data_IF_770353098061
#
_entry.id   IF_770353098061
#
_cell.length_a   1.000
_cell.length_b   1.000
_cell.length_c   1.000
_cell.angle_alpha   90.00
_cell.angle_beta   90.00
_cell.angle_gamma   90.00
#
_symmetry.space_group_name_H-M   'P 1'
#
loop_
_entity.id
_entity.type
_entity.pdbx_description
1 polymer ?
#
# COMPACT_ATOMS: atom_id res chain seq x y z
N UNK A 1 -29.11 -1.98 3.82
CA UNK A 1 -28.85 -2.56 2.87
C UNK A 1 -28.06 -2.74 1.78
N UNK A 2 -28.11 -1.77 1.04
CA UNK A 2 -27.54 -1.36 0.30
C UNK A 2 -25.90 -0.50 -0.18
N UNK A 3 -26.24 -0.12 1.25
CA UNK A 3 -24.41 0.76 1.44
C UNK A 3 -23.57 -0.14 1.59
N UNK A 4 -24.50 -1.15 3.15
CA UNK A 4 -23.50 -2.26 3.35
C UNK A 4 -22.86 -3.07 2.47
N UNK A 5 -23.77 -3.47 1.26
CA UNK A 5 -23.43 -4.10 0.18
C UNK A 5 -22.57 -3.86 -0.74
N UNK A 6 -22.45 -2.59 -1.10
CA UNK A 6 -21.70 -1.60 -1.89
C UNK A 6 -20.21 -1.67 -0.88
N UNK A 7 -20.04 -1.48 0.13
CA UNK A 7 -19.02 -1.17 0.70
C UNK A 7 -18.08 -2.74 0.59
N UNK A 8 -18.66 -4.00 1.40
CA UNK A 8 -18.53 -5.03 0.75
C UNK A 8 -18.03 -5.78 -0.36
N UNK A 9 -18.99 -4.92 -1.66
CA UNK A 9 -18.16 -5.10 -2.90
C UNK A 9 -17.04 -4.08 -3.36
N UNK A 10 -16.99 -2.92 -2.80
CA UNK A 10 -15.73 -2.12 -2.99
C UNK A 10 -14.67 -2.68 -2.53
N UNK A 11 -14.41 -3.18 -1.32
CA UNK A 11 -13.70 -3.84 -0.61
C UNK A 11 -13.06 -4.99 -1.38
N UNK A 12 -13.76 -6.06 -1.33
CA UNK A 12 -13.60 -7.29 -2.32
C UNK A 12 -12.83 -6.91 -2.98
N UNK A 13 -13.16 -5.84 -3.90
CA UNK A 13 -12.75 -5.25 -5.41
C UNK A 13 -11.61 -4.99 -4.92
N UNK A 14 -11.48 -3.81 -4.05
CA UNK A 14 -9.88 -2.93 -3.76
C UNK A 14 -8.74 -4.13 -3.20
N UNK A 15 -9.19 -5.37 -2.86
CA UNK A 15 -8.07 -6.11 -1.87
C UNK A 15 -8.26 -7.53 -3.45
N UNK A 16 -8.91 -7.82 -4.34
CA UNK A 16 -8.15 -8.59 -5.57
C UNK A 16 -7.39 -7.38 -6.34
N UNK A 17 -7.39 -5.96 -6.43
CA UNK A 17 -6.94 -5.54 -7.18
C UNK A 17 -5.20 -5.17 -6.68
N UNK A 18 -5.39 -5.03 -5.45
CA UNK A 18 -3.91 -4.90 -4.89
C UNK A 18 -3.16 -5.68 -4.99
N UNK A 19 -3.70 -7.10 -4.66
CA UNK A 19 -2.80 -8.35 -5.08
C UNK A 19 -2.64 -8.75 -6.14
N UNK A 20 -3.45 -8.23 -7.53
CA UNK A 20 -2.81 -8.07 -8.86
C UNK A 20 -2.07 -7.13 -9.37
N UNK A 21 -2.21 -6.34 -8.79
CA UNK A 21 -1.08 -5.64 -9.03
C UNK A 21 0.47 -5.69 -8.78
N UNK A 22 0.49 -6.85 -7.79
CA UNK A 22 1.60 -7.17 -7.22
C UNK A 22 2.28 -7.76 -7.67
N UNK A 23 3.45 -8.44 -8.18
CA UNK A 23 4.38 -9.24 -8.65
C UNK A 23 4.47 -10.25 -7.59
N UNK A 24 4.76 -9.82 -6.77
CA UNK A 24 4.88 -10.69 -5.47
C UNK A 24 4.32 -10.07 -4.39
N UNK A 25 2.57 -11.01 -4.11
CA UNK A 25 2.08 -10.40 -2.64
C UNK A 25 2.00 -11.07 -1.62
N UNK A 26 3.02 -10.45 -0.75
CA UNK A 26 2.87 -10.76 0.16
C UNK A 26 2.13 -10.71 1.76
N UNK A 27 2.04 -11.71 2.54
CA UNK A 27 1.10 -11.71 3.78
C UNK A 27 2.13 -10.94 4.92
N UNK A 28 1.72 -10.08 6.17
CA UNK A 28 2.13 -9.29 6.84
C UNK A 28 2.15 -7.93 6.35
N UNK A 29 1.82 -7.69 5.05
CA UNK A 29 1.86 -6.23 4.84
C UNK A 29 0.42 -5.67 4.79
N UNK A 30 0.43 -4.23 4.15
CA UNK A 30 -0.67 -3.78 4.30
C UNK A 30 -2.11 -4.48 3.24
N UNK A 31 -1.68 -5.80 2.60
CA UNK A 31 -2.49 -6.57 2.18
C UNK A 31 -3.08 -7.55 2.93
N UNK A 32 -2.34 -7.57 4.05
CA UNK A 32 -3.73 -8.91 5.13
C UNK A 32 -4.42 -7.80 5.35
N UNK A 33 -4.10 -6.40 6.34
CA UNK A 33 -5.08 -5.28 6.73
C UNK A 33 -6.28 -5.49 5.64
N UNK A 34 -5.80 -5.06 4.64
CA UNK A 34 -7.44 -4.84 3.39
C UNK A 34 -8.29 -5.91 3.11
N UNK A 35 -6.87 -7.19 3.40
CA UNK A 35 -7.79 -8.40 3.15
C UNK A 35 -8.92 -8.66 4.38
N UNK A 36 -8.04 -8.33 5.29
CA UNK A 36 -9.21 -8.13 7.31
C UNK A 36 -10.40 -7.36 6.65
N UNK A 37 -10.19 -6.46 6.29
CA UNK A 37 -11.13 -5.17 6.11
C UNK A 37 -12.09 -6.00 5.15
N UNK A 38 -11.47 -6.32 4.21
CA UNK A 38 -12.67 -6.80 2.85
C UNK A 38 -13.95 -8.13 3.48
N UNK A 39 -12.97 -9.03 4.16
CA UNK A 39 -13.71 -10.18 4.88
C UNK A 39 -14.37 -9.70 6.42
N UNK A 40 -14.58 -8.74 6.95
CA UNK A 40 -14.97 -8.17 8.07
C UNK A 40 -16.64 -8.02 7.36
N UNK A 41 -16.10 -6.96 6.30
CA UNK A 41 -17.55 -6.43 5.56
C UNK A 41 -18.22 -7.62 4.98
N UNK A 42 -17.47 -8.75 4.33
CA UNK A 42 -18.60 -9.84 4.03
C UNK A 42 -19.30 -10.44 5.12
N UNK A 43 -18.56 -11.02 6.65
CA UNK A 43 -19.44 -11.60 7.32
C UNK A 43 -20.30 -10.89 8.11
N UNK A 44 -20.48 -9.19 7.82
CA UNK A 44 -21.04 -8.12 8.52
C UNK A 44 -22.92 -8.51 7.87
N UNK A 45 -22.67 -8.73 6.33
CA UNK A 45 -23.77 -8.91 5.41
C UNK A 45 -24.21 -10.08 5.51
N UNK A 46 -23.74 -11.33 6.09
CA UNK A 46 -24.56 -12.52 6.48
C UNK A 46 -24.76 -12.67 7.51
N UNK A 47 -24.55 -12.17 8.55
CA UNK A 47 -25.15 -11.88 9.85
C UNK A 47 -26.07 -11.07 9.95
N UNK A 48 -26.73 -9.91 9.27
CA UNK A 48 -27.50 -9.31 9.19
C UNK A 48 -29.28 -9.96 9.42
N UNK A 49 -29.67 -9.59 10.85
CA UNK A 49 -31.28 -10.70 11.44
C UNK A 49 -31.93 -10.09 10.02
N UNK A 50 -33.09 -11.16 9.58
CA UNK A 50 -34.39 -11.23 9.12
C UNK A 50 -35.02 -10.01 9.38
N UNK A 51 -34.75 -9.29 9.98
CA UNK A 51 -35.75 -8.10 10.32
C UNK A 51 -36.06 -7.25 9.18
N UNK A 52 -37.68 -7.20 9.41
CA UNK A 52 -37.92 -6.92 8.09
C UNK A 52 -37.71 -5.68 8.17
N UNK A 53 -37.57 -4.41 7.15
CA UNK A 53 -36.98 -3.87 6.84
C UNK A 53 -38.38 -2.69 7.67
N UNK A 54 -37.98 -2.06 8.09
CA UNK A 54 -39.26 -0.97 8.85
C UNK A 54 -38.64 0.02 7.66
N UNK A 55 -39.99 0.42 6.64
CA UNK A 55 -39.39 1.58 5.63
C UNK A 55 -39.88 2.62 6.75
N UNK A 56 -38.69 3.39 6.43
CA UNK A 56 -38.27 4.79 7.21
C UNK A 56 -36.62 4.85 6.72
N UNK A 57 -36.72 5.85 5.89
CA UNK A 57 -35.55 6.53 5.70
C UNK A 57 -34.16 6.40 6.79
N UNK A 58 -33.95 5.24 7.31
CA UNK A 58 -32.90 5.51 8.16
C UNK A 58 -32.15 5.45 7.30
N UNK A 59 -30.42 6.99 7.30
CA UNK A 59 -29.89 7.15 6.62
C UNK A 59 -29.15 6.28 6.25
N UNK A 60 -27.95 5.97 5.46
CA UNK A 60 -27.48 4.78 5.14
C UNK A 60 -25.96 4.85 5.96
N UNK A 61 -25.71 5.90 6.02
CA UNK A 61 -24.19 6.24 7.12
C UNK A 61 -24.96 5.25 8.36
N UNK A 62 -25.74 5.18 9.04
CA UNK A 62 -26.30 4.78 10.33
C UNK A 62 -26.30 3.07 10.42
N UNK A 63 -26.38 2.82 9.35
CA UNK A 63 -26.83 1.40 8.63
C UNK A 63 -25.15 0.69 8.35
N UNK A 64 -24.27 1.43 8.20
CA UNK A 64 -22.95 0.93 8.00
C UNK A 64 -21.78 1.19 9.30
N UNK A 65 -22.34 2.42 10.09
CA UNK A 65 -21.42 2.39 10.94
C UNK A 65 -20.92 1.05 12.02
N UNK A 66 -21.80 0.54 12.03
CA UNK A 66 -21.48 -0.78 13.19
C UNK A 66 -20.59 -1.44 12.21
N UNK A 67 -20.60 -1.53 10.72
CA UNK A 67 -20.01 -2.47 10.35
C UNK A 67 -18.73 -2.35 10.00
N UNK A 68 -18.45 -0.93 10.04
CA UNK A 68 -17.47 -0.15 9.87
C UNK A 68 -16.23 -0.16 11.32
N UNK A 69 -16.61 -0.37 12.10
CA UNK A 69 -16.42 -0.08 13.61
C UNK A 69 -16.03 -1.33 13.66
N UNK A 70 -16.48 -2.87 13.39
CA UNK A 70 -16.28 -4.55 14.02
C UNK A 70 -14.95 -4.21 12.50
N UNK A 71 -14.84 -3.51 11.39
CA UNK A 71 -14.15 -3.83 10.35
C UNK A 71 -13.08 -3.16 11.07
N UNK A 72 -12.64 -2.30 12.27
CA UNK A 72 -11.30 -1.30 12.45
C UNK A 72 -11.08 -2.10 13.09
N UNK A 73 -12.01 -2.90 13.95
CA UNK A 73 -11.34 -3.67 15.21
C UNK A 73 -10.42 -4.98 14.42
N UNK A 74 -10.77 -5.74 13.97
CA UNK A 74 -10.40 -6.69 12.62
C UNK A 74 -9.41 -6.48 12.32
N UNK A 75 -9.02 -5.23 11.86
CA UNK A 75 -7.74 -4.43 11.08
C UNK A 75 -6.56 -4.21 12.27
N UNK A 76 -6.70 -3.76 13.25
CA UNK A 76 -6.16 -3.41 14.54
C UNK A 76 -5.65 -5.40 14.68
N UNK A 77 -5.84 -6.29 14.67
CA UNK A 77 -5.65 -7.35 14.93
C UNK A 77 -4.88 -7.82 13.76
N UNK A 78 -5.45 -7.39 12.62
CA UNK A 78 -4.53 -7.98 11.25
C UNK A 78 -3.68 -6.75 11.33
N UNK A 79 -2.94 -5.62 11.96
CA UNK A 79 -1.91 -5.24 12.09
C UNK A 79 -0.71 -5.78 12.71
N UNK A 80 -1.24 -6.16 14.00
CA UNK A 80 -0.52 -6.69 15.29
C UNK A 80 0.19 -8.43 14.65
N UNK A 81 -0.51 -9.20 13.77
CA UNK A 81 -0.26 -10.36 12.99
C UNK A 81 0.67 -9.95 12.29
N UNK A 82 0.99 -8.73 11.39
CA UNK A 82 1.85 -8.55 11.11
C UNK A 82 3.31 -8.44 11.05
N UNK A 83 3.26 -8.13 12.64
CA UNK A 83 4.76 -8.88 13.20
C UNK A 83 4.93 -10.32 12.62
N UNK A 84 3.92 -10.90 13.29
CA UNK A 84 4.62 -12.84 12.90
C UNK A 84 4.72 -13.21 11.61
N UNK A 85 3.95 -12.37 10.84
CA UNK A 85 4.30 -13.01 9.75
C UNK A 85 5.10 -12.95 8.24
N UNK A 86 6.25 -11.49 8.76
CA UNK A 86 7.35 -11.54 7.80
C UNK A 86 8.38 -11.25 9.23
N UNK A 87 9.35 -12.29 8.70
CA UNK A 87 10.71 -12.10 9.03
C UNK A 87 11.49 -11.12 9.54
N UNK A 88 11.37 -9.89 8.72
CA UNK A 88 12.33 -8.81 9.26
C UNK A 88 11.63 -8.19 9.97
N UNK A 89 9.91 -8.29 10.12
CA UNK A 89 9.20 -7.49 11.26
C UNK A 89 9.56 -8.27 12.65
N UNK A 90 9.22 -9.51 12.17
CA UNK A 90 9.42 -10.55 14.01
C UNK A 90 10.65 -10.14 14.12
N UNK A 91 12.30 -10.03 14.10
CA UNK A 91 13.29 -9.82 14.46
C UNK A 91 13.40 -8.15 15.15
N UNK A 92 12.58 -7.48 14.30
CA UNK A 92 12.87 -5.95 14.91
C UNK A 92 11.57 -5.53 16.12
N UNK A 93 10.75 -6.62 16.06
CA UNK A 93 9.57 -6.35 16.99
C UNK A 93 8.67 -5.08 16.96
N UNK A 94 8.39 -5.32 15.39
CA UNK A 94 7.81 -4.21 15.00
C UNK A 94 6.50 -4.43 13.83
N UNK A 95 5.20 -3.93 13.70
CA UNK A 95 3.97 -4.09 12.74
C UNK A 95 4.56 -3.22 11.53
N UNK A 96 4.27 -3.77 10.39
CA UNK A 96 4.27 -3.12 9.29
C UNK A 96 3.46 -1.86 8.99
N UNK A 97 4.55 -0.64 8.40
CA UNK A 97 4.57 1.01 8.88
C UNK A 97 3.46 0.84 7.59
N UNK A 98 3.10 0.50 6.54
CA UNK A 98 1.74 0.58 5.30
C UNK A 98 0.30 -0.27 5.94
N UNK A 99 0.58 -1.07 6.82
CA UNK A 99 -0.58 -1.92 7.40
C UNK A 99 -1.21 -0.40 8.59
N UNK A 100 -0.41 -0.14 9.19
CA UNK A 100 -0.67 1.09 9.92
C UNK A 100 -1.07 2.27 9.54
N UNK A 101 -0.40 2.69 8.33
CA UNK A 101 -1.08 3.68 7.80
C UNK A 101 -2.40 3.40 6.77
N UNK A 102 -2.73 2.30 6.43
CA UNK A 102 -4.13 1.88 5.87
C UNK A 102 -5.21 1.63 7.17
N UNK A 103 -4.55 1.47 8.45
CA UNK A 103 -5.43 1.68 9.97
C UNK A 103 -6.03 2.92 9.73
N UNK A 104 -5.15 4.20 10.08
CA UNK A 104 -5.49 4.99 9.94
C UNK A 104 -6.44 5.97 8.95
N UNK A 105 -6.55 5.36 7.81
CA UNK A 105 -7.58 5.42 6.54
C UNK A 105 -8.28 4.43 6.88
N UNK A 106 -8.68 3.78 7.41
CA UNK A 106 -9.94 3.43 8.17
C UNK A 106 -10.50 3.81 9.65
N UNK A 107 -9.86 4.13 10.05
CA UNK A 107 -10.02 5.11 11.17
C UNK A 107 -10.76 6.43 10.88
N UNK A 108 -10.44 7.18 10.30
CA UNK A 108 -10.79 8.32 9.69
C UNK A 108 -11.89 7.88 8.69
N UNK A 109 -12.28 6.90 7.89
CA UNK A 109 -13.32 6.42 7.13
C UNK A 109 -14.58 6.01 8.31
N UNK A 110 -13.98 5.76 9.86
CA UNK A 110 -15.21 4.70 10.59
C UNK A 110 -15.53 6.28 11.25
N UNK A 111 -14.78 7.33 11.90
CA UNK A 111 -15.06 8.51 11.95
C UNK A 111 -15.89 9.53 11.59
N UNK A 112 -15.63 9.68 9.90
CA UNK A 112 -16.47 10.22 9.12
C UNK A 112 -18.47 9.62 9.35
N UNK A 113 -18.36 8.14 8.99
CA UNK A 113 -19.53 7.44 8.62
C UNK A 113 -19.92 7.30 9.86
N UNK A 114 -19.63 7.17 10.79
CA UNK A 114 -20.49 7.26 12.40
C UNK A 114 -20.51 8.74 12.82
N UNK A 115 -20.06 9.74 12.79
CA UNK A 115 -19.81 11.23 13.24
C UNK A 115 -18.64 10.93 14.60
N UNK A 116 -18.45 10.13 15.11
CA UNK A 116 -17.49 10.49 15.96
C UNK A 116 -15.87 11.16 15.83
N UNK A 117 -15.50 11.73 16.51
CA UNK A 117 -14.22 11.56 16.36
C UNK A 117 -12.89 10.96 16.18
N UNK A 118 -11.63 11.22 15.21
CA UNK A 118 -10.84 10.01 15.21
C UNK A 118 -10.17 9.80 16.33
N UNK A 119 -9.85 8.39 16.60
CA UNK A 119 -9.32 7.93 17.83
C UNK A 119 -7.67 8.01 17.78
N UNK A 120 -7.52 9.21 18.43
CA UNK A 120 -5.78 9.08 18.25
C UNK A 120 -4.88 8.18 19.07
N UNK A 121 -5.03 7.53 19.98
CA UNK A 121 -4.80 6.89 20.41
C UNK A 121 -4.86 4.92 19.76
N UNK A 122 -5.59 4.81 18.61
CA UNK A 122 -5.71 3.45 18.26
C UNK A 122 -4.66 2.80 17.77
N UNK A 123 -3.18 3.87 17.72
CA UNK A 123 -2.20 3.03 17.30
C UNK A 123 -1.20 3.17 18.55
N UNK A 124 -1.38 3.40 19.71
CA UNK A 124 -0.13 3.75 20.71
C UNK A 124 0.07 2.48 21.39
N UNK A 125 -1.05 1.09 21.15
CA UNK A 125 -0.63 -0.01 21.70
C UNK A 125 0.03 -1.24 20.79
N UNK A 126 0.13 -0.60 19.55
CA UNK A 126 1.00 -1.48 18.57
C UNK A 126 2.33 -1.82 18.58
N UNK A 127 2.86 -3.08 18.52
CA UNK A 127 4.44 -3.42 18.35
C UNK A 127 5.31 -2.50 17.93
N UNK A 128 6.26 -1.33 18.38
CA UNK A 128 6.88 -0.47 17.57
C UNK A 128 6.49 0.49 17.31
N UNK A 129 5.48 1.46 18.26
CA UNK A 129 4.82 2.02 17.36
C UNK A 129 5.13 3.12 18.53
N UNK A 130 6.25 3.92 18.76
CA UNK A 130 6.48 5.46 18.95
C UNK A 130 5.71 6.74 18.63
N UNK A 131 5.08 7.43 19.83
CA UNK A 131 4.61 8.22 19.19
C UNK A 131 5.65 9.73 19.28
N UNK A 132 5.66 10.10 17.64
CA UNK A 132 6.51 11.32 17.97
C UNK A 132 8.04 10.56 17.38
N UNK A 133 8.29 9.22 17.20
CA UNK A 133 9.57 8.85 16.84
C UNK A 133 10.38 9.50 15.25
N UNK A 134 10.97 10.44 15.40
CA UNK A 134 11.63 10.63 14.14
C UNK A 134 12.40 8.98 14.13
N UNK A 135 12.07 8.67 12.91
CA UNK A 135 12.62 7.43 12.59
C UNK A 135 14.13 7.26 13.76
N UNK A 136 13.87 5.97 14.26
CA UNK A 136 14.98 5.66 15.00
C UNK A 136 15.64 5.30 13.90
N UNK A 137 17.34 6.42 13.93
CA UNK A 137 18.48 5.76 13.14
C UNK A 137 18.44 4.40 13.68
N UNK A 138 17.59 3.04 13.88
CA UNK A 138 18.05 1.92 14.06
C UNK A 138 18.60 1.40 13.47
N UNK A 139 20.34 0.28 13.67
CA UNK A 139 20.77 -0.31 13.04
C UNK A 139 20.16 -0.53 11.54
N UNK A 140 20.71 -0.60 10.71
CA UNK A 140 20.21 -1.55 9.55
C UNK A 140 19.87 -2.91 9.91
N UNK A 141 18.50 -3.17 10.01
CA UNK A 141 17.97 -5.01 10.16
C UNK A 141 18.82 -5.49 9.45
N UNK A 142 19.60 -6.04 9.91
CA UNK A 142 20.52 -7.06 9.50
C UNK A 142 19.77 -8.23 8.75
N UNK A 143 19.90 -7.68 7.31
CA UNK A 143 19.03 -9.02 6.33
C UNK A 143 17.75 -8.73 6.20
N UNK A 144 16.88 -7.46 5.60
CA UNK A 144 16.20 -7.24 4.66
C UNK A 144 17.16 -7.77 3.71
N UNK A 145 17.10 -8.73 2.51
CA UNK A 145 17.99 -8.63 1.47
C UNK A 145 18.26 -6.83 1.42
N UNK A 146 19.66 -7.09 1.24
CA UNK A 146 20.31 -5.32 1.35
C UNK A 146 19.69 -5.12 -0.09
N UNK A 147 19.16 -3.93 0.13
CA UNK A 147 18.93 -3.32 -1.75
C UNK A 147 20.04 -3.47 -2.08
N UNK A 148 20.06 -3.72 -3.39
CA UNK A 148 21.08 -3.78 -3.92
C UNK A 148 22.03 -2.59 -4.10
N UNK A 149 23.38 -2.62 -3.75
CA UNK A 149 23.94 -1.30 -3.97
C UNK A 149 23.81 -0.35 -5.15
N UNK A 150 23.51 0.61 -4.83
CA UNK A 150 23.23 1.20 -6.04
C UNK A 150 21.56 1.21 -6.73
N UNK A 151 20.61 0.26 -6.41
CA UNK A 151 19.53 0.05 -7.11
C UNK A 151 18.61 1.44 -6.76
N UNK A 152 17.72 1.09 -8.28
CA UNK A 152 16.94 2.75 -8.06
C UNK A 152 15.25 2.53 -8.70
N UNK A 153 14.74 3.10 -8.14
CA UNK A 153 12.77 3.05 -8.05
C UNK A 153 13.08 3.70 -9.51
N UNK A 154 12.10 3.36 -10.71
CA UNK A 154 11.76 3.65 -11.73
C UNK A 154 10.49 3.87 -11.90
N UNK A 155 9.61 4.61 -12.14
CA UNK A 155 7.84 5.12 -12.11
C UNK A 155 8.33 5.62 -13.50
N UNK A 156 6.65 5.49 -13.96
CA UNK A 156 5.82 6.11 -15.36
C UNK A 156 4.69 5.64 -15.40
N UNK A 157 3.69 5.93 -16.40
CA UNK A 157 2.52 5.78 -16.74
C UNK A 157 2.62 5.46 -18.24
N UNK A 158 2.49 4.29 -19.03
CA UNK A 158 2.15 4.14 -20.23
C UNK A 158 0.33 3.64 -20.94
N UNK A 159 0.24 4.02 -21.63
CA UNK A 159 -1.51 3.12 -22.41
C UNK A 159 -1.15 2.27 -23.10
N UNK A 160 -1.66 1.26 -22.50
CA UNK A 160 -0.69 -0.22 -22.74
C UNK A 160 -2.31 -1.22 -22.58
N UNK A 161 -2.48 -2.08 -24.01
CA UNK A 161 -3.45 -3.40 -23.76
C UNK A 161 -3.45 -3.67 -22.44
N UNK A 162 -4.33 -4.51 -21.64
CA UNK A 162 -3.82 -5.93 -20.85
C UNK A 162 -2.84 -6.73 -20.89
N UNK A 163 -2.95 -7.19 -22.02
CA UNK A 163 -2.01 -8.01 -22.94
C UNK A 163 -0.53 -7.61 -23.16
N UNK A 164 -0.21 -6.41 -23.34
CA UNK A 164 0.60 -5.78 -23.48
C UNK A 164 1.39 -5.20 -22.09
N UNK A 165 0.91 -4.75 -21.20
CA UNK A 165 1.03 -4.88 -19.97
C UNK A 165 1.49 -5.79 -19.20
N UNK A 166 0.70 -7.03 -19.22
CA UNK A 166 0.95 -8.53 -18.33
C UNK A 166 2.35 -8.94 -19.59
N UNK A 167 2.54 -8.66 -20.38
CA UNK A 167 4.27 -9.07 -21.05
C UNK A 167 5.51 -7.69 -20.52
N UNK A 168 4.96 -6.73 -19.92
CA UNK A 168 6.17 -5.91 -19.81
C UNK A 168 5.98 -5.99 -18.60
N UNK A 169 4.92 -6.37 -17.77
CA UNK A 169 5.37 -6.90 -16.19
C UNK A 169 5.78 -7.94 -16.32
N UNK A 170 6.28 -9.23 -16.93
CA UNK A 170 6.88 -10.12 -17.08
C UNK A 170 8.45 -10.23 -17.39
N UNK A 171 8.61 -9.08 -18.47
CA UNK A 171 10.11 -8.11 -18.64
C UNK A 171 10.54 -7.61 -17.52
N UNK A 172 9.61 -7.07 -16.81
CA UNK A 172 10.47 -6.03 -15.29
C UNK A 172 11.03 -7.24 -14.78
N UNK A 173 9.92 -8.19 -14.44
CA UNK A 173 9.96 -9.18 -13.46
C UNK A 173 11.49 -9.89 -13.39
N UNK A 174 12.10 -10.13 -14.90
CA UNK A 174 13.30 -10.63 -15.40
C UNK A 174 14.53 -9.56 -14.82
N UNK A 175 14.36 -8.17 -14.61
CA UNK A 175 15.12 -7.60 -14.13
C UNK A 175 15.35 -6.78 -13.25
N UNK A 176 13.85 -6.85 -12.48
CA UNK A 176 14.17 -6.53 -11.57
C UNK A 176 13.30 -6.73 -10.06
N UNK A 177 13.07 -5.85 -9.14
CA UNK A 177 11.73 -6.27 -7.89
C UNK A 177 10.86 -5.47 -7.76
N UNK A 178 9.97 -6.03 -6.66
CA UNK A 178 9.24 -4.91 -6.42
C UNK A 178 8.05 -4.21 -7.80
N UNK A 179 7.85 -5.22 -9.20
CA UNK A 179 7.17 -5.04 -9.53
C UNK A 179 5.74 -4.71 -9.62
N UNK A 180 4.84 -3.47 -9.58
CA UNK A 180 4.56 -3.25 -9.49
C UNK A 180 3.52 -2.82 -10.89
N UNK A 181 2.70 -3.13 -11.74
CA UNK A 181 1.65 -2.51 -12.76
C UNK A 181 0.07 -2.54 -12.50
N UNK A 182 -0.41 -1.01 -12.43
CA UNK A 182 -2.02 -1.53 -11.77
C UNK A 182 -2.77 0.02 -13.08
N UNK A 183 -3.83 -0.27 -13.43
CA UNK A 183 -4.48 0.29 -14.34
C UNK A 183 -4.88 1.58 -13.49
N UNK A 184 -4.53 2.92 -14.17
CA UNK A 184 -5.23 3.99 -13.35
C UNK A 184 -6.27 4.44 -14.26
N UNK A 185 -7.63 4.24 -13.53
CA UNK A 185 -8.99 4.22 -14.03
C UNK A 185 -8.99 2.87 -14.72
N UNK A 186 -10.78 2.94 -15.81
CA UNK A 186 -11.56 2.12 -16.10
C UNK A 186 -12.15 2.53 -17.51
N UNK A 187 -11.43 3.95 -18.21
CA UNK A 187 -11.90 4.15 -19.32
C UNK A 187 -11.17 3.22 -20.56
N UNK A 188 -11.36 3.06 -21.36
CA UNK A 188 -10.05 2.50 -22.57
C UNK A 188 -10.54 3.07 -23.98
N UNK A 189 -9.42 3.57 -24.46
CA UNK A 189 -9.81 3.56 -25.80
C UNK A 189 -10.38 3.00 -27.08
N UNK A 190 -10.27 3.36 -28.08
CA UNK A 190 -10.99 2.57 -29.24
C UNK A 190 -9.89 1.64 -29.75
N UNK A 191 -9.12 1.56 -29.18
CA UNK A 191 -7.90 0.28 -29.33
C UNK A 191 -7.73 -0.35 -27.58
N UNK A 192 -8.61 -0.37 -26.82
CA UNK A 192 -8.58 -1.02 -25.83
C UNK A 192 -7.59 -0.60 -24.90
N UNK A 193 -6.91 -0.26 -24.80
CA UNK A 193 -5.68 0.49 -24.20
C UNK A 193 -6.26 1.28 -22.80
N UNK A 194 -5.28 0.77 -22.02
CA UNK A 194 -5.39 2.16 -20.71
C UNK A 194 -4.66 2.70 -19.89
N UNK A 195 -4.26 3.76 -19.30
CA UNK A 195 -3.42 3.92 -18.77
C UNK A 195 -2.99 3.03 -17.26
N UNK A 196 -1.41 2.76 -17.52
CA UNK A 196 -1.16 1.70 -16.14
C UNK A 196 0.18 2.61 -15.92
N UNK A 197 -0.04 2.41 -14.60
CA UNK A 197 0.90 2.64 -13.12
C UNK A 197 2.06 1.86 -13.57
N UNK A 198 3.28 2.12 -13.18
CA UNK A 198 4.47 1.23 -13.31
C UNK A 198 5.53 1.62 -12.10
N UNK A 199 5.85 0.82 -11.23
CA UNK A 199 6.49 0.95 -10.15
C UNK A 199 7.72 -0.24 -10.29
N UNK A 200 9.24 -0.60 -10.62
CA UNK A 200 9.64 -0.83 -10.21
C UNK A 200 11.47 -0.72 -9.88
N UNK A 201 12.04 -1.65 -8.79
CA UNK A 201 13.43 -1.69 -8.52
C UNK A 201 14.13 -1.95 -9.37
N UNK A 202 15.11 -1.82 -10.03
CA UNK A 202 16.29 -2.02 -10.64
C UNK A 202 17.94 -1.96 -10.21
N UNK A 203 18.69 -2.36 -10.88
CA UNK A 203 19.82 -2.24 -10.44
C UNK A 203 20.53 -0.98 -10.93
N UNK A 204 20.24 -0.91 -12.00
CA UNK A 204 20.48 0.70 -13.08
C UNK A 204 18.93 0.50 -13.92
N UNK A 205 18.91 2.52 -13.78
CA UNK A 205 17.69 2.77 -14.53
C UNK A 205 17.36 2.15 -15.80
N UNK A 206 18.45 1.94 -16.86
CA UNK A 206 18.24 1.38 -18.53
C UNK A 206 17.67 -0.04 -17.91
N UNK A 207 18.04 -0.89 -17.29
CA UNK A 207 17.34 -2.08 -16.76
C UNK A 207 15.67 -1.97 -17.30
N UNK A 208 15.17 -1.24 -16.98
CA UNK A 208 13.58 -0.71 -16.64
C UNK A 208 13.31 0.06 -17.54
N UNK A 209 14.10 1.06 -17.67
CA UNK A 209 13.58 2.29 -19.14
C UNK A 209 13.71 1.72 -20.61
N UNK A 210 14.49 0.97 -20.52
CA UNK A 210 14.61 -0.16 -22.50
C UNK A 210 13.41 -0.74 -22.36
N UNK A 211 13.17 -1.62 -21.49
CA UNK A 211 11.66 -2.61 -21.73
C UNK A 211 10.31 -1.93 -21.51
N UNK A 212 10.54 -0.21 -21.18
CA UNK A 212 9.16 0.43 -20.59
C UNK A 212 9.26 1.30 -22.20
N UNK A 213 9.72 2.17 -22.67
CA UNK A 213 10.57 2.97 -23.93
C UNK A 213 9.92 1.53 -24.91
N UNK A 214 10.30 0.69 -25.04
CA UNK A 214 9.95 -0.59 -26.06
C UNK A 214 8.79 -1.05 -26.32
N UNK A 215 7.91 -0.82 -24.96
CA UNK A 215 6.25 -1.21 -24.74
C UNK A 215 5.51 -0.21 -25.08
N UNK A 216 6.03 1.60 -25.27
CA UNK A 216 4.96 2.43 -25.85
C UNK A 216 5.58 3.90 -25.19
N UNK A 217 5.04 4.84 -25.54
CA UNK A 217 5.95 6.38 -24.59
C UNK A 217 4.73 6.49 -23.19
N UNK A 218 6.30 6.85 -22.47
CA UNK A 218 6.32 7.25 -21.16
C UNK A 218 5.81 8.17 -20.59
N UNK A 219 5.39 8.31 -20.24
CA UNK A 219 4.65 9.64 -19.14
C UNK A 219 4.94 9.63 -17.90
N UNK A 220 5.78 10.94 -17.40
CA UNK A 220 6.30 10.82 -16.25
C UNK A 220 7.17 9.89 -15.36
N UNK A 221 8.43 9.87 -16.25
CA UNK A 221 8.99 9.28 -16.18
C UNK A 221 10.06 9.46 -14.97
N UNK A 222 10.08 8.99 -13.74
CA UNK A 222 10.56 9.19 -12.40
C UNK A 222 11.80 8.31 -12.15
N UNK A 223 13.17 8.58 -11.81
CA UNK A 223 14.04 8.11 -11.39
C UNK A 223 14.84 7.84 -9.87
N UNK A 224 14.64 7.40 -8.87
CA UNK A 224 15.19 7.74 -7.81
C UNK A 224 15.91 6.59 -7.07
N UNK A 225 16.87 7.04 -6.40
CA UNK A 225 17.67 6.13 -5.65
C UNK A 225 17.39 5.79 -4.09
N UNK A 226 17.45 4.45 -4.69
CA UNK A 226 17.11 3.51 -3.30
C UNK A 226 18.08 3.72 -1.92
N UNK A 227 19.27 3.93 -2.19
CA UNK A 227 20.20 4.33 -1.12
C UNK A 227 20.24 5.67 -0.76
N UNK A 228 19.75 6.02 -0.04
CA UNK A 228 19.27 7.18 0.31
C UNK A 228 20.26 8.24 0.49
N UNK A 229 20.52 9.78 0.71
CA UNK A 229 21.79 10.65 0.53
C UNK A 229 22.73 9.90 1.36
N UNK A 230 24.02 9.30 1.25
CA UNK A 230 24.93 9.08 1.65
C UNK A 230 25.56 10.73 2.03
N UNK A 231 25.74 10.27 3.65
CA UNK A 231 26.37 11.48 4.15
C UNK A 231 27.43 12.02 3.17
N UNK A 232 27.24 12.56 2.33
CA UNK A 232 28.87 13.20 1.66
C UNK A 232 29.50 13.98 2.83
N UNK A 233 30.88 13.62 3.27
CA UNK A 233 32.31 14.21 3.91
C UNK A 233 31.64 15.59 3.67
N UNK A 234 31.52 16.58 4.36
CA UNK A 234 31.26 18.02 4.06
C UNK A 234 32.78 18.19 5.03
N UNK A 235 33.85 17.77 4.14
CA UNK A 235 35.40 18.22 4.58
C UNK A 235 34.94 19.56 4.42
N UNK A 236 35.51 20.04 6.36
CA UNK A 236 35.38 21.69 6.56
C UNK A 236 36.49 22.08 5.75
N UNK A 237 36.30 23.18 4.78
CA UNK A 237 37.63 23.93 4.59
C UNK A 237 38.26 24.86 5.60
N UNK A 238 39.52 24.08 5.68
CA UNK A 238 40.94 24.54 6.63
C UNK A 238 40.99 25.86 6.74
N UNK A 239 40.43 26.44 8.01
CA UNK A 239 40.85 27.92 8.56
C UNK A 239 42.23 28.31 7.56
N UNK A 240 42.53 29.67 6.89
CA UNK A 240 43.56 30.14 6.77
C UNK A 240 43.56 31.07 8.24
N UNK A 241 44.92 30.64 8.81
CA UNK A 241 45.40 31.61 9.84
C UNK A 241 46.72 32.72 8.72
N UNK A 242 45.94 33.22 9.03
CA UNK A 242 47.05 34.39 8.62
C UNK A 242 46.68 36.59 9.01
N UNK A 243 47.63 36.77 9.93
CA UNK A 243 48.24 37.75 10.23
C UNK A 243 47.11 38.96 10.97
#
# INVERSE_FOLDING_TARGET
>A
LQSQAAAQAAFGAADRAARQALSDPREGTILTVLSAAARSLARSSTQAPDTPAVAGDADPAVRLGPAVTVMLADCVQAVEETESLLAPLTRAHVVDAGAVGLLWVFEALRAVVTGTPVDEELATALPGYVEGAQAAEGEPAAEAEAPIEGAVEVMGTLTLTPLAAAELRRRLTDVGDAVILAPVGTARDAQGRVPWRVHVHVPRAEDAIGPLRAAGDVEGLTVTDLAGPSHGDDAAPDGCHGR
#
